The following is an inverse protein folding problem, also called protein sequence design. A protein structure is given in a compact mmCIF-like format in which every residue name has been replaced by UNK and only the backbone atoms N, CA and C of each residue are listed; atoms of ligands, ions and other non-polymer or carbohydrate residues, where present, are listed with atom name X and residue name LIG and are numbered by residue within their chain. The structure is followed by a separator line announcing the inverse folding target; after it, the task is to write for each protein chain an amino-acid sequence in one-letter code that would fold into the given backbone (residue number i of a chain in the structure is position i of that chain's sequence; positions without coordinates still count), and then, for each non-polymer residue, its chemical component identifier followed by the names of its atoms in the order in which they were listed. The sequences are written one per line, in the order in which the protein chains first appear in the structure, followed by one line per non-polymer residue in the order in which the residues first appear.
data_IF_525185254489
#
_entry.id   IF_525185254489
#
_cell.length_a   1.000
_cell.length_b   1.000
_cell.length_c   1.000
_cell.angle_alpha   90.00
_cell.angle_beta   90.00
_cell.angle_gamma   90.00
#
_symmetry.space_group_name_H-M   'P 1'
#
loop_
_entity.id
_entity.type
_entity.pdbx_description
1 polymer ?
#
# COMPACT_ATOMS: atom_id res chain seq x y z
N UNK A 1 -1.95 31.93 -35.00
CA UNK A 1 -1.91 30.91 -33.80
C UNK A 1 -0.96 31.78 -32.17
N UNK A 2 -1.48 32.24 -31.58
CA UNK A 2 -1.56 33.22 -30.96
C UNK A 2 -0.18 32.65 -30.33
N UNK A 3 0.81 33.49 -29.40
CA UNK A 3 1.52 33.28 -28.54
C UNK A 3 1.28 32.81 -27.18
N UNK A 4 0.22 32.82 -26.60
CA UNK A 4 -0.71 33.03 -25.71
C UNK A 4 -1.05 31.42 -25.72
N UNK A 5 -1.69 30.75 -27.05
CA UNK A 5 -1.98 29.64 -27.18
C UNK A 5 -0.70 28.83 -26.77
N UNK A 6 0.16 28.80 -27.59
CA UNK A 6 1.44 27.94 -27.24
C UNK A 6 1.91 27.97 -25.60
N UNK A 7 1.63 28.94 -25.26
CA UNK A 7 2.18 29.33 -23.66
C UNK A 7 1.31 28.10 -22.92
N UNK A 8 -0.25 28.24 -23.00
CA UNK A 8 -0.97 27.56 -22.13
C UNK A 8 -0.84 26.06 -22.55
N UNK A 9 -0.81 25.18 -24.06
CA UNK A 9 -0.18 24.07 -24.37
C UNK A 9 1.19 23.65 -23.73
N UNK A 10 2.29 24.57 -23.30
CA UNK A 10 3.05 24.11 -22.83
C UNK A 10 2.66 23.78 -21.38
N UNK A 11 2.22 24.63 -20.45
CA UNK A 11 1.71 24.41 -18.90
C UNK A 11 0.85 23.13 -18.84
N UNK A 12 0.37 23.21 -20.10
CA UNK A 12 -0.92 21.26 -19.98
C UNK A 12 -0.01 20.32 -20.18
N UNK A 13 1.15 20.27 -20.75
CA UNK A 13 2.29 19.39 -21.12
C UNK A 13 2.96 18.93 -19.84
N UNK A 14 3.24 20.15 -19.17
CA UNK A 14 4.37 19.72 -17.78
C UNK A 14 2.93 19.10 -17.03
N UNK A 15 1.96 20.04 -16.51
CA UNK A 15 1.00 19.38 -15.28
C UNK A 15 0.75 17.66 -16.03
N UNK A 16 0.74 17.43 -17.36
CA UNK A 16 0.67 15.69 -17.08
C UNK A 16 1.57 15.01 -17.11
N UNK A 17 2.65 15.61 -17.14
CA UNK A 17 3.43 14.82 -16.46
C UNK A 17 3.77 14.18 -14.98
N UNK A 18 2.98 15.00 -14.12
CA UNK A 18 2.78 14.49 -12.23
C UNK A 18 1.63 13.42 -12.04
N UNK A 19 1.26 12.55 -13.38
CA UNK A 19 0.36 11.73 -12.48
C UNK A 19 1.25 10.38 -12.89
N UNK A 20 1.08 10.13 -11.38
CA UNK A 20 1.82 9.04 -10.57
C UNK A 20 1.65 7.78 -11.36
N UNK A 21 2.19 7.07 -12.53
CA UNK A 21 2.07 5.90 -13.16
C UNK A 21 1.29 4.74 -11.87
N UNK A 22 0.21 4.34 -12.52
CA UNK A 22 -0.12 2.99 -11.95
C UNK A 22 0.84 2.14 -11.56
N UNK A 23 1.19 1.45 -10.41
CA UNK A 23 2.14 0.52 -10.55
C UNK A 23 1.51 -0.60 -11.23
N UNK A 24 2.31 -0.84 -12.21
CA UNK A 24 1.92 -2.15 -13.18
C UNK A 24 2.81 -3.68 -12.31
N UNK A 25 1.61 -4.00 -11.94
CA UNK A 25 1.77 -5.48 -11.08
C UNK A 25 2.79 -6.18 -11.91
N UNK A 26 2.40 -6.31 -13.17
CA UNK A 26 3.49 -6.90 -14.19
C UNK A 26 5.61 -6.51 -14.28
N UNK A 27 5.62 -5.56 -14.00
CA UNK A 27 6.65 -4.97 -14.06
C UNK A 27 7.41 -5.32 -12.66
N UNK A 28 7.14 -5.54 -11.38
CA UNK A 28 7.52 -6.01 -10.41
C UNK A 28 8.06 -7.54 -10.70
N UNK A 29 9.46 -7.52 -9.88
CA UNK A 29 9.83 -9.15 -9.90
C UNK A 29 8.88 -10.22 -9.42
N UNK A 30 9.29 -11.58 -9.77
CA UNK A 30 8.73 -12.46 -9.38
C UNK A 30 8.41 -12.58 -8.05
N UNK A 31 9.13 -12.65 -7.42
CA UNK A 31 9.42 -12.56 -5.93
C UNK A 31 8.61 -11.77 -5.24
N UNK A 32 8.67 -10.44 -5.80
CA UNK A 32 8.16 -9.70 -4.96
C UNK A 32 6.11 -9.62 -5.35
N UNK A 33 5.68 -10.20 -6.45
CA UNK A 33 4.96 -10.76 -7.03
C UNK A 33 4.49 -11.66 -6.02
N UNK A 34 4.74 -12.87 -5.78
CA UNK A 34 4.49 -13.95 -4.69
C UNK A 34 3.91 -13.18 -3.69
N UNK A 35 4.94 -12.25 -2.89
CA UNK A 35 4.90 -11.78 -1.34
C UNK A 35 3.53 -10.89 -1.56
N UNK A 36 3.16 -10.23 -2.51
CA UNK A 36 2.20 -9.31 -2.68
C UNK A 36 0.67 -10.15 -3.30
N UNK A 37 0.60 -11.49 -3.99
CA UNK A 37 0.05 -12.47 -4.04
C UNK A 37 -0.63 -13.02 -2.44
N UNK A 38 0.07 -13.09 -1.91
CA UNK A 38 -0.21 -13.52 -0.20
C UNK A 38 -0.97 -12.74 0.28
N UNK A 39 -0.28 -11.38 -0.13
CA UNK A 39 -1.29 -9.97 0.98
C UNK A 39 -2.61 -10.06 0.47
N UNK A 40 -2.64 -9.97 -0.93
CA UNK A 40 -4.37 -10.12 -1.95
C UNK A 40 -4.83 -11.14 -1.38
N UNK A 41 -4.44 -12.51 -1.36
CA UNK A 41 -5.17 -13.70 -0.23
C UNK A 41 -5.96 -13.49 1.14
N UNK A 42 -4.47 -12.95 1.98
CA UNK A 42 -5.07 -12.73 2.95
C UNK A 42 -6.39 -11.98 3.22
N UNK A 43 -5.81 -10.39 2.28
CA UNK A 43 -6.84 -9.21 2.14
C UNK A 43 -8.23 -10.06 2.01
N UNK A 44 -8.62 -10.53 0.49
CA UNK A 44 -9.80 -11.09 -0.04
C UNK A 44 -10.66 -12.20 0.85
N UNK A 45 -9.77 -12.52 1.60
CA UNK A 45 -10.15 -13.43 3.02
C UNK A 45 -10.64 -12.91 3.84
N UNK A 46 -10.66 -11.78 4.36
CA UNK A 46 -10.67 -11.23 5.46
C UNK A 46 -11.86 -9.81 5.18
N UNK A 47 -11.59 -9.12 4.22
CA UNK A 47 -12.41 -7.81 3.88
C UNK A 47 -13.01 -7.83 2.00
N UNK A 48 -12.99 -9.22 1.39
CA UNK A 48 -13.39 -8.80 -0.04
C UNK A 48 -14.64 -8.84 0.33
N UNK A 49 -15.30 -9.86 1.15
CA UNK A 49 -16.46 -10.47 0.87
C UNK A 49 -16.56 -10.95 -0.77
N UNK A 50 -17.99 -10.76 -0.96
CA UNK A 50 -18.21 -11.16 -2.47
C UNK A 50 -17.37 -9.94 -3.74
N UNK A 51 -16.57 -9.43 -3.41
CA UNK A 51 -15.54 -8.51 -4.13
C UNK A 51 -14.10 -8.65 -4.15
N UNK A 52 -13.77 -8.43 -5.06
CA UNK A 52 -12.02 -8.67 -5.19
C UNK A 52 -11.62 -7.20 -4.85
N UNK A 53 -10.43 -7.46 -3.74
CA UNK A 53 -9.44 -6.80 -3.37
C UNK A 53 -7.95 -6.85 -4.06
N UNK A 54 -8.09 -5.77 -4.76
CA UNK A 54 -6.78 -5.77 -5.40
C UNK A 54 -5.33 -4.80 -4.87
N UNK A 55 -4.30 -4.48 -5.40
CA UNK A 55 -3.44 -3.68 -5.12
C UNK A 55 -3.87 -2.15 -5.43
N UNK A 56 -3.34 -1.12 -4.33
CA UNK A 56 -3.44 -0.11 -4.33
C UNK A 56 -2.13 0.38 -4.42
N UNK A 57 -1.28 0.58 -3.35
CA UNK A 57 0.28 1.21 -3.58
C UNK A 57 0.61 0.44 -2.89
N UNK A 58 2.07 0.94 -2.66
CA UNK A 58 3.16 0.45 -2.00
C UNK A 58 2.86 1.69 -0.70
N UNK A 59 3.71 1.60 0.63
CA UNK A 59 3.42 1.90 1.64
C UNK A 59 4.64 2.07 2.25
N UNK A 60 5.70 1.70 1.84
CA UNK A 60 6.89 1.86 1.49
C UNK A 60 7.54 0.90 1.01
N UNK A 61 9.09 1.29 0.40
CA UNK A 61 9.97 0.75 -0.81
C UNK A 61 9.81 -1.13 -0.12
N UNK A 62 9.27 -1.91 -0.94
CA UNK A 62 9.52 -3.38 -1.10
C UNK A 62 11.14 -3.98 -0.85
N UNK A 63 11.26 -4.63 0.11
CA UNK A 63 12.63 -5.27 -0.15
C UNK A 63 12.24 -6.82 0.40
N UNK A 64 13.23 -7.54 -0.97
CA UNK A 64 13.04 -9.08 -1.08
C UNK A 64 14.45 -9.41 -0.84
N UNK A 65 15.19 -9.55 -0.16
CA UNK A 65 16.24 -10.57 -0.16
C UNK A 65 16.25 -11.36 0.51
N UNK A 66 17.32 -12.55 0.49
CA UNK A 66 16.99 -14.35 1.38
C UNK A 66 16.56 -13.88 2.78
N UNK A 67 17.49 -13.03 3.29
CA UNK A 67 17.75 -12.35 4.42
C UNK A 67 16.78 -11.54 5.06
N UNK A 68 16.00 -10.29 4.31
CA UNK A 68 15.31 -9.39 4.44
C UNK A 68 14.28 -9.68 3.78
N UNK A 69 12.89 -10.16 4.08
CA UNK A 69 11.45 -9.12 3.52
C UNK A 69 10.47 -8.37 4.46
N UNK A 70 9.87 -7.49 3.52
CA UNK A 70 9.42 -6.30 4.03
C UNK A 70 8.82 -6.33 2.58
N UNK A 71 7.64 -6.43 2.81
CA UNK A 71 6.51 -5.84 1.86
C UNK A 71 5.19 -5.28 2.53
N UNK A 72 5.20 -3.65 2.14
CA UNK A 72 4.21 -3.25 3.07
C UNK A 72 3.31 -2.33 1.86
N UNK A 73 1.75 -2.93 1.93
CA UNK A 73 1.02 -2.28 0.57
C UNK A 73 -0.70 -2.52 1.30
N UNK A 74 -0.87 -0.86 0.57
CA UNK A 74 -2.25 -0.76 0.88
C UNK A 74 -3.31 -1.46 -0.34
N UNK A 75 -4.33 -2.17 -0.23
CA UNK A 75 -5.21 -2.84 -1.02
C UNK A 75 -6.74 -1.82 -0.76
N UNK A 76 -7.17 -2.15 -1.51
CA UNK A 76 -8.66 -1.62 -1.48
C UNK A 76 -9.33 -3.01 -2.05
N UNK A 77 -10.69 -2.48 -1.44
CA UNK A 77 -11.68 -3.60 -2.26
C UNK A 77 -12.53 -2.88 -3.44
N UNK A 78 -12.64 -3.56 -4.12
CA UNK A 78 -12.97 -3.32 -6.11
C UNK A 78 -14.40 -3.43 -5.80
N UNK A 79 -14.85 -2.57 -7.23
CA UNK A 79 -16.33 -3.00 -7.61
C UNK A 79 -16.25 -4.55 -8.76
N UNK A 80 -15.47 -5.02 -8.80
CA UNK A 80 -15.26 -6.22 -9.28
C UNK A 80 -15.99 -7.20 -8.43
N UNK A 81 -16.97 -8.28 -8.61
CA UNK A 81 -16.64 -9.65 -7.88
C UNK A 81 -15.74 -10.90 -8.00
N UNK A 82 -15.57 -11.07 -6.92
CA UNK A 82 -14.65 -12.16 -6.46
C UNK A 82 -14.54 -13.29 -7.40
N UNK A 83 -13.32 -13.91 -7.99
CA UNK A 83 -13.59 -15.02 -8.94
C UNK A 83 -12.89 -16.08 -7.93
N UNK A 84 -12.61 -17.67 -8.41
CA UNK A 84 -11.67 -18.66 -7.08
C UNK A 84 -10.46 -18.11 -7.36
N UNK A 85 -9.80 -17.15 -7.61
CA UNK A 85 -8.24 -16.48 -7.62
C UNK A 85 -8.49 -15.45 -6.72
N UNK A 86 -7.42 -15.41 -6.34
CA UNK A 86 -7.11 -14.46 -5.25
C UNK A 86 -6.04 -13.35 -5.50
N UNK A 87 -5.37 -13.81 -7.06
CA UNK A 87 -4.38 -12.71 -7.79
C UNK A 87 -4.85 -11.55 -8.01
N UNK A 88 -3.45 -10.74 -8.88
CA UNK A 88 -3.77 -9.48 -8.76
C UNK A 88 -4.73 -9.39 -9.92
N UNK A 89 -5.66 -8.16 -10.52
CA UNK A 89 -6.37 -8.13 -11.61
C UNK A 89 -6.15 -6.45 -11.86
N UNK A 90 -5.46 -6.44 -12.98
CA UNK A 90 -5.31 -4.94 -13.62
C UNK A 90 -6.94 -4.06 -13.80
N UNK A 91 -7.53 -5.37 -14.41
CA UNK A 91 -8.74 -4.64 -14.51
C UNK A 91 -9.76 -4.41 -13.47
N UNK A 92 -9.25 -4.40 -12.43
CA UNK A 92 -10.19 -4.33 -11.03
C UNK A 92 -9.60 -2.78 -10.05
N UNK A 93 -9.37 -1.98 -11.07
CA UNK A 93 -8.98 -0.41 -10.33
C UNK A 93 -9.94 0.30 -9.89
N UNK A 94 -11.40 0.23 -9.86
CA UNK A 94 -12.25 0.90 -9.18
C UNK A 94 -12.50 0.49 -7.90
N UNK A 95 -11.93 1.60 -6.96
CA UNK A 95 -12.68 1.17 -5.32
C UNK A 95 -13.99 1.22 -5.40
N UNK A 96 -14.30 -0.07 -4.98
CA UNK A 96 -15.84 0.07 -4.23
C UNK A 96 -16.38 1.16 -3.37
N UNK A 97 -17.13 2.09 -2.89
CA UNK A 97 -17.35 2.76 -2.30
C UNK A 97 -17.81 2.38 -0.48
N UNK A 98 -17.12 3.30 0.51
CA UNK A 98 -17.24 3.30 1.64
C UNK A 98 -16.87 1.74 2.60
N UNK A 99 -16.02 1.27 1.66
CA UNK A 99 -14.43 0.46 2.10
C UNK A 99 -13.73 0.71 2.50
N UNK A 100 -13.21 0.50 3.66
CA UNK A 100 -11.99 1.28 3.80
C UNK A 100 -10.11 0.37 3.44
N UNK A 101 -9.59 1.10 3.36
CA UNK A 101 -8.27 1.15 2.76
C UNK A 101 -7.61 0.14 4.16
N UNK A 102 -7.17 -1.38 3.06
CA UNK A 102 -6.45 -2.66 3.77
C UNK A 102 -4.81 -1.93 3.60
N UNK A 103 -4.48 -2.12 4.88
CA UNK A 103 -2.67 -2.04 4.92
C UNK A 103 -2.36 -3.77 5.22
N UNK A 104 -1.63 -4.24 4.46
CA UNK A 104 -0.95 -5.55 4.72
C UNK A 104 0.01 -5.45 5.11
N UNK A 105 0.83 -6.07 5.64
CA UNK A 105 2.28 -6.48 5.51
C UNK A 105 2.75 -7.83 5.45
N UNK A 106 3.69 -8.32 4.47
CA UNK A 106 4.61 -9.38 3.98
C UNK A 106 5.69 -9.69 4.71
N UNK A 107 6.59 -10.02 6.26
CA UNK A 107 7.39 -9.84 6.39
C UNK A 107 8.38 -10.82 7.38
N UNK A 108 9.68 -10.90 7.37
CA UNK A 108 10.20 -12.19 7.56
C UNK A 108 9.66 -11.66 9.63
N UNK A 109 9.61 -12.58 10.34
CA UNK A 109 9.12 -12.27 11.76
C UNK A 109 10.92 -12.87 12.38
N UNK A 110 11.24 -12.64 13.38
CA UNK A 110 12.46 -12.89 14.07
C UNK A 110 12.68 -14.07 14.61
N UNK A 111 11.95 -15.15 14.58
CA UNK A 111 12.45 -16.65 14.60
C UNK A 111 12.57 -17.17 13.01
N UNK A 112 12.33 -16.66 11.63
CA UNK A 112 12.84 -16.74 10.63
C UNK A 112 11.20 -17.39 9.88
N UNK A 113 10.82 -17.09 10.26
CA UNK A 113 9.10 -17.32 9.78
C UNK A 113 8.67 -16.10 8.60
N UNK A 114 7.81 -16.56 8.00
CA UNK A 114 7.08 -15.38 7.34
C UNK A 114 5.79 -14.92 7.78
N UNK A 115 5.64 -13.71 8.02
CA UNK A 115 4.45 -13.06 8.44
C UNK A 115 3.63 -12.39 7.17
N UNK A 116 2.68 -12.90 7.23
CA UNK A 116 1.37 -11.72 6.49
C UNK A 116 0.36 -11.49 7.06
N UNK A 117 0.08 -10.08 7.24
CA UNK A 117 -0.69 -9.50 8.43
C UNK A 117 -1.64 -8.41 7.39
N UNK A 118 -2.81 -8.49 7.50
CA UNK A 118 -3.63 -7.04 6.72
C UNK A 118 -4.86 -7.17 7.84
N UNK A 119 -4.61 -5.69 7.99
CA UNK A 119 -6.29 -5.28 9.14
C UNK A 119 -6.45 -3.64 8.02
N UNK A 120 -7.56 -2.80 8.96
CA UNK A 120 -7.93 -1.63 8.42
C UNK A 120 -6.86 -0.50 8.52
N UNK A 121 -6.78 0.51 7.95
CA UNK A 121 -5.86 1.33 7.51
C UNK A 121 -5.73 1.89 9.16
N UNK A 122 -7.09 2.09 9.28
CA UNK A 122 -7.20 3.01 10.80
C UNK A 122 -6.99 2.27 11.74
N UNK A 123 -7.40 0.64 11.84
CA UNK A 123 -6.57 0.30 13.27
C UNK A 123 -5.03 0.37 13.20
N UNK A 124 -4.57 0.19 11.88
CA UNK A 124 -3.12 0.36 12.08
C UNK A 124 -2.52 1.67 12.60
N UNK A 125 -3.33 2.79 12.09
CA UNK A 125 -3.12 4.30 12.80
C UNK A 125 -3.37 4.31 14.50
N UNK A 126 -4.26 3.51 14.96
CA UNK A 126 -4.81 3.30 16.22
C UNK A 126 -4.21 2.41 16.99
N UNK A 127 -2.71 1.92 16.14
CA UNK A 127 -1.54 0.98 16.84
C UNK A 127 -2.27 -0.19 17.71
N UNK A 128 -3.70 -0.93 16.88
CA UNK A 128 -4.18 -2.28 17.45
C UNK A 128 -3.27 -3.28 17.29
N UNK A 129 -2.25 -3.29 15.64
CA UNK A 129 -1.87 -4.17 15.97
C UNK A 129 -0.25 -4.18 15.73
N UNK A 130 0.17 -3.05 16.91
CA UNK A 130 1.31 -3.12 16.90
C UNK A 130 2.20 -4.13 17.48
N UNK A 131 1.81 -4.82 18.26
CA UNK A 131 2.41 -6.29 18.61
C UNK A 131 2.78 -7.36 17.81
N UNK A 132 1.85 -7.78 17.02
CA UNK A 132 2.11 -8.50 16.07
C UNK A 132 2.98 -8.20 15.08
N UNK A 133 2.65 -6.63 14.24
CA UNK A 133 3.96 -5.74 13.58
C UNK A 133 5.23 -5.53 13.91
N UNK A 134 5.24 -5.80 15.47
CA UNK A 134 6.52 -5.86 16.32
C UNK A 134 7.52 -6.74 16.12
N UNK A 135 7.19 -7.40 15.80
CA UNK A 135 7.53 -9.27 15.47
C UNK A 135 8.10 -9.51 14.28
N UNK A 136 8.04 -8.28 13.29
CA UNK A 136 9.04 -8.57 11.78
C UNK A 136 10.59 -8.25 12.50
N UNK A 137 11.05 -8.71 11.91
CA UNK A 137 12.75 -8.36 11.94
C UNK A 137 13.04 -7.27 11.13
N UNK A 138 12.78 -6.10 12.20
CA UNK A 138 13.57 -4.48 11.37
C UNK A 138 14.65 -4.10 11.07
N UNK A 139 15.28 -4.70 12.11
CA UNK A 139 16.53 -4.87 12.15
C UNK A 139 17.61 -5.03 11.38
N UNK A 140 17.39 -5.93 10.02
CA UNK A 140 17.79 -5.62 9.10
C UNK A 140 17.46 -4.88 7.88
N UNK A 141 16.38 -4.30 7.92
CA UNK A 141 16.12 -3.15 7.01
C UNK A 141 16.99 -1.80 7.38
N UNK A 142 17.89 -1.59 6.44
CA UNK A 142 19.37 -0.55 6.92
C UNK A 142 18.14 0.62 6.92
N UNK A 143 17.31 0.87 7.12
CA UNK A 143 16.44 2.03 7.47
C UNK A 143 16.55 2.33 9.11
N UNK A 144 17.65 2.51 9.74
CA UNK A 144 17.73 3.18 10.67
C UNK A 144 16.20 3.96 11.46
N UNK A 145 15.92 3.59 12.61
CA UNK A 145 14.88 3.95 13.02
C UNK A 145 14.41 5.56 13.28
N UNK A 146 15.10 6.46 12.58
CA UNK A 146 15.26 8.07 12.21
C UNK A 146 13.89 8.60 12.33
N UNK A 147 12.79 7.81 11.92
CA UNK A 147 11.69 8.79 11.72
C UNK A 147 10.36 7.63 12.91
N UNK A 148 11.24 6.97 13.77
CA UNK A 148 10.12 6.64 14.66
C UNK A 148 10.46 6.44 15.98
N UNK A 149 11.36 7.53 16.06
CA UNK A 149 12.00 8.09 17.23
C UNK A 149 11.42 9.79 17.82
N UNK A 150 11.28 10.57 17.06
CA UNK A 150 10.61 11.56 17.20
C UNK A 150 9.31 12.44 16.34
N UNK A 151 8.03 11.62 16.80
CA UNK A 151 6.76 12.20 16.88
C UNK A 151 6.44 12.75 18.17
N UNK A 152 6.45 13.92 19.19
CA UNK A 152 5.98 14.09 20.22
C UNK A 152 4.41 13.85 20.03
N UNK A 153 3.97 13.44 21.21
CA UNK A 153 2.91 13.16 21.59
C UNK A 153 1.67 14.23 21.38
N UNK A 154 2.53 15.13 20.80
CA UNK A 154 1.13 16.31 19.72
C UNK A 154 1.30 16.31 18.85
N UNK A 155 1.94 15.62 17.77
CA UNK A 155 1.61 15.76 16.74
C UNK A 155 0.27 14.91 16.57
N UNK A 156 -0.47 13.93 17.04
CA UNK A 156 -1.41 13.61 17.35
C UNK A 156 -2.88 13.86 17.22
N UNK A 157 -2.44 14.84 17.18
CA UNK A 157 -3.85 16.05 17.14
C UNK A 157 -3.67 17.03 16.15
N UNK A 158 -2.84 17.03 15.44
CA UNK A 158 -2.55 18.10 13.94
C UNK A 158 -3.12 18.02 12.71
N UNK A 159 -3.35 16.29 11.98
CA UNK A 159 -4.39 15.98 10.95
C UNK A 159 -5.89 16.23 10.55
N UNK A 160 -6.19 17.42 10.85
CA UNK A 160 -6.86 18.37 10.96
C UNK A 160 -7.20 18.13 8.80
N UNK A 161 -7.72 18.49 8.31
CA UNK A 161 -8.40 18.37 6.56
C UNK A 161 -7.28 19.40 5.90
N UNK A 162 -6.35 19.21 4.91
CA UNK A 162 -6.30 20.01 4.06
C UNK A 162 -7.43 19.83 3.56
N UNK A 163 -8.26 21.18 3.00
CA UNK A 163 -8.63 21.07 1.96
C UNK A 163 -10.52 21.81 2.02
N UNK A 164 -10.93 22.35 3.34
CA UNK A 164 -11.99 23.14 2.88
C UNK A 164 -11.94 24.43 3.39
N UNK A 165 -11.55 25.63 2.59
CA UNK A 165 -12.39 27.02 2.98
C UNK A 165 -13.12 27.05 1.14
#
# INVERSE_FOLDING_TARGET
MDVALKLLLLAALTLLASAQTPIDYKDLSTTLQEHIDKALEEGNRKFGGRHHVALDSFVTPAVTRQSILNVNVFLKVTTCMKTRSYKHRPECNTQKRSTPKINCLVCKMKNGTELVHCARKIDILHGEHKEIRDNCDVTRIGVSSLMAQTMPDDYRKQVGCLGCI
#
